data_IF_694989398792
#
_entry.id   IF_694989398792
#
_cell.length_a   1.000
_cell.length_b   1.000
_cell.length_c   1.000
_cell.angle_alpha   90.00
_cell.angle_beta   90.00
_cell.angle_gamma   90.00
#
_symmetry.space_group_name_H-M   'P 1'
#
loop_
_entity.id
_entity.type
_entity.pdbx_description
1 polymer ?
#
# COMPACT_ATOMS: atom_id res chain seq x y z
N UNK A 1 7.32 -18.72 2.76
CA UNK A 1 6.71 -17.30 2.46
C UNK A 1 5.15 -17.83 2.08
N UNK A 2 4.66 -18.65 1.41
CA UNK A 2 3.35 -19.14 0.96
C UNK A 2 3.03 -20.65 1.98
N UNK A 3 1.55 -20.80 2.78
CA UNK A 3 1.05 -21.90 2.90
C UNK A 3 0.10 -22.29 1.90
N UNK A 4 -0.80 -23.62 1.51
CA UNK A 4 -1.79 -23.71 1.18
C UNK A 4 -3.07 -24.12 2.07
N UNK A 5 -4.14 -23.61 1.26
CA UNK A 5 -5.20 -23.47 2.25
C UNK A 5 -6.78 -24.15 1.24
N UNK A 6 -6.69 -25.02 1.59
CA UNK A 6 -8.16 -25.28 0.99
C UNK A 6 -9.13 -24.99 1.61
N UNK A 7 -9.99 -24.39 0.77
CA UNK A 7 -11.57 -23.68 1.23
C UNK A 7 -12.33 -24.71 1.54
N UNK A 8 -13.28 -24.37 2.77
CA UNK A 8 -14.45 -24.93 2.98
C UNK A 8 -15.46 -24.44 2.93
N UNK A 9 -16.29 -25.10 3.44
CA UNK A 9 -18.00 -25.01 3.30
C UNK A 9 -17.86 -23.89 4.06
N UNK A 10 -18.85 -22.33 3.91
CA UNK A 10 -19.24 -20.84 4.07
C UNK A 10 -18.05 -20.38 4.01
N UNK A 11 -16.86 -20.88 3.86
CA UNK A 11 -16.12 -19.53 3.04
C UNK A 11 -15.67 -18.55 2.30
N UNK A 12 -15.75 -17.45 2.53
CA UNK A 12 -14.83 -16.07 1.63
C UNK A 12 -13.53 -15.88 2.02
N UNK A 13 -12.80 -14.83 0.77
CA UNK A 13 -11.74 -14.32 1.09
C UNK A 13 -11.53 -13.62 2.12
N UNK A 14 -11.92 -12.77 2.92
CA UNK A 14 -12.76 -11.75 3.78
C UNK A 14 -12.90 -12.80 4.94
N UNK A 15 -13.47 -14.47 5.07
CA UNK A 15 -13.38 -14.81 6.31
C UNK A 15 -11.90 -15.52 6.09
N UNK A 16 -11.68 -15.68 5.22
CA UNK A 16 -9.82 -16.68 4.78
C UNK A 16 -9.20 -15.84 5.69
N UNK A 17 -8.89 -14.40 5.54
CA UNK A 17 -8.18 -13.38 5.94
C UNK A 17 -7.91 -13.10 7.44
N UNK A 18 -9.14 -13.29 7.73
CA UNK A 18 -9.12 -12.92 9.38
C UNK A 18 -9.09 -14.65 10.37
N UNK A 19 -9.36 -15.68 9.47
CA UNK A 19 -9.58 -17.11 10.36
C UNK A 19 -7.78 -17.33 10.43
N UNK A 20 -7.72 -17.10 9.33
CA UNK A 20 -6.19 -17.38 9.19
C UNK A 20 -5.02 -16.74 9.55
N UNK A 21 -5.27 -15.61 10.22
CA UNK A 21 -4.68 -14.14 10.16
C UNK A 21 -3.54 -13.56 9.55
N UNK A 22 -4.13 -13.86 7.83
CA UNK A 22 -3.43 -13.38 6.56
C UNK A 22 -3.28 -12.17 6.87
N UNK A 23 -2.35 -10.80 7.10
CA UNK A 23 -1.82 -9.71 6.88
C UNK A 23 -1.66 -8.99 5.82
N UNK A 24 -2.69 -9.07 4.88
CA UNK A 24 -2.97 -8.72 3.63
C UNK A 24 -4.64 -8.45 3.21
N UNK A 25 -4.76 -7.23 2.24
CA UNK A 25 -6.59 -7.45 1.81
C UNK A 25 -6.33 -8.97 1.39
N UNK A 26 -7.94 -9.22 1.35
CA UNK A 26 -8.71 -9.79 0.43
C UNK A 26 -8.12 -9.94 -0.98
N UNK A 27 -8.23 -9.33 -1.58
CA UNK A 27 -7.61 -8.15 -2.96
C UNK A 27 -6.16 -9.10 -3.35
N UNK A 28 -5.10 -8.61 -2.39
CA UNK A 28 -4.14 -9.54 -2.69
C UNK A 28 -4.45 -10.85 -2.41
N UNK A 29 -5.20 -11.53 -1.59
CA UNK A 29 -5.25 -13.07 -1.80
C UNK A 29 -5.79 -13.69 -3.37
N UNK A 30 -7.01 -12.77 -3.83
CA UNK A 30 -7.72 -12.80 -5.11
C UNK A 30 -6.20 -12.93 -6.47
N UNK A 31 -5.86 -11.85 -6.47
CA UNK A 31 -4.65 -11.31 -6.76
C UNK A 31 -3.36 -12.63 -7.44
N UNK A 32 -2.67 -12.95 -6.03
CA UNK A 32 -1.96 -14.13 -5.73
C UNK A 32 -2.37 -15.63 -6.33
N UNK A 33 -3.74 -15.60 -6.60
CA UNK A 33 -4.20 -17.10 -6.70
C UNK A 33 -4.84 -17.18 -8.23
N UNK A 34 -4.82 -15.71 -8.78
CA UNK A 34 -5.07 -15.38 -9.90
C UNK A 34 -6.70 -15.50 -10.25
N UNK A 35 -7.25 -14.89 -9.33
CA UNK A 35 -8.88 -14.82 -9.38
C UNK A 35 -9.67 -13.96 -9.61
N UNK A 36 -10.44 -14.22 -10.90
CA UNK A 36 -10.90 -13.04 -11.74
C UNK A 36 -12.15 -12.61 -11.01
N UNK A 37 -12.45 -13.43 -10.19
CA UNK A 37 -13.61 -12.88 -9.29
C UNK A 37 -13.42 -13.40 -8.00
N UNK A 38 -13.34 -12.58 -7.37
CA UNK A 38 -12.80 -12.85 -5.86
C UNK A 38 -14.13 -13.66 -4.43
N UNK A 39 -15.21 -13.58 -5.47
CA UNK A 39 -16.47 -14.21 -4.75
C UNK A 39 -16.74 -15.75 -4.99
N UNK A 40 -16.11 -16.03 -6.27
CA UNK A 40 -16.07 -17.20 -6.51
C UNK A 40 -14.87 -17.89 -6.33
N UNK A 41 -15.00 -18.57 -5.03
CA UNK A 41 -14.37 -19.79 -4.47
C UNK A 41 -15.33 -21.02 -4.59
N UNK A 42 -14.61 -21.86 -4.72
CA UNK A 42 -15.04 -23.26 -5.02
C UNK A 42 -14.56 -24.10 -2.93
N UNK A 43 -15.57 -25.09 -2.72
CA UNK A 43 -15.19 -25.66 -2.04
C UNK A 43 -14.25 -26.91 -1.91
N UNK A 44 -12.94 -27.02 -1.49
CA UNK A 44 -12.46 -28.06 -1.74
C UNK A 44 -11.10 -27.63 -2.90
N UNK A 45 -11.17 -26.24 -3.09
CA UNK A 45 -10.19 -25.64 -3.90
C UNK A 45 -9.11 -25.40 -3.05
N UNK A 46 -7.58 -25.09 -3.66
CA UNK A 46 -7.00 -25.07 -2.92
C UNK A 46 -5.91 -23.54 -3.21
N UNK A 47 -5.70 -23.00 -1.92
CA UNK A 47 -5.46 -21.18 -2.10
C UNK A 47 -3.93 -21.03 -1.52
N UNK A 48 -3.52 -20.46 -2.48
CA UNK A 48 -2.16 -20.03 -1.63
C UNK A 48 -1.57 -18.54 -0.62
N UNK A 49 -2.04 -18.71 0.21
CA UNK A 49 -1.61 -17.89 1.65
C UNK A 49 -0.78 -17.03 1.78
N UNK A 50 -0.06 -16.00 2.16
CA UNK A 50 0.74 -15.41 2.16
C UNK A 50 1.03 -15.22 3.63
N UNK A 51 2.66 -15.76 4.33
CA UNK A 51 2.75 -15.71 5.73
C UNK A 51 3.63 -14.61 5.87
N UNK A 52 3.54 -13.99 7.17
CA UNK A 52 4.41 -13.21 7.68
C UNK A 52 3.09 -12.18 7.27
N UNK A 53 4.33 -10.97 7.54
CA UNK A 53 4.17 -9.37 7.32
C UNK A 53 4.78 -8.58 5.86
N UNK A 54 3.95 -7.66 5.33
CA UNK A 54 4.92 -6.92 4.08
C UNK A 54 5.82 -5.56 4.75
N UNK A 55 6.22 -5.32 4.32
CA UNK A 55 7.70 -4.23 4.24
C UNK A 55 7.50 -3.22 3.22
N UNK A 56 8.07 -2.06 3.43
CA UNK A 56 8.62 -1.16 2.42
C UNK A 56 9.63 -0.17 2.42
N UNK A 57 10.24 -0.22 1.61
CA UNK A 57 11.49 1.01 1.50
C UNK A 57 11.45 1.67 0.66
N UNK A 58 11.46 3.13 0.90
CA UNK A 58 11.20 4.01 -0.29
C UNK A 58 12.71 4.42 -0.08
N UNK A 59 13.34 4.12 -1.15
CA UNK A 59 14.85 4.81 -1.35
C UNK A 59 14.95 6.48 -2.32
N UNK A 60 14.53 7.19 -2.01
CA UNK A 60 14.65 9.14 -2.27
C UNK A 60 16.18 8.88 -3.41
N UNK A 61 17.05 8.09 -3.30
CA UNK A 61 17.93 8.41 -4.48
C UNK A 61 17.81 8.26 -5.90
N UNK A 62 17.30 6.75 -5.71
CA UNK A 62 17.06 6.27 -7.38
C UNK A 62 15.07 6.10 -7.30
N UNK A 63 14.57 7.12 -6.44
CA UNK A 63 13.17 7.04 -6.30
C UNK A 63 12.25 5.63 -6.83
N UNK A 64 12.62 4.62 -5.75
CA UNK A 64 12.18 3.41 -5.90
C UNK A 64 11.33 2.72 -4.34
N UNK A 65 10.29 2.45 -4.43
CA UNK A 65 9.97 1.96 -3.32
C UNK A 65 10.06 0.33 -3.58
N UNK A 66 10.74 -0.40 -2.65
CA UNK A 66 10.99 -1.49 -2.56
C UNK A 66 10.17 -2.59 -1.53
N UNK A 67 9.03 -2.93 -2.40
CA UNK A 67 8.26 -4.09 -1.22
C UNK A 67 9.06 -5.57 -0.99
N UNK A 68 9.07 -6.01 0.93
CA UNK A 68 9.80 -6.97 1.06
C UNK A 68 8.45 -8.21 1.89
N UNK A 69 8.70 -9.55 1.71
CA UNK A 69 8.03 -9.97 2.56
C UNK A 69 8.38 -10.80 4.17
N UNK A 70 8.00 -10.48 4.91
CA UNK A 70 9.09 -10.47 6.22
C UNK A 70 8.29 -11.50 7.06
N UNK A 71 9.05 -12.88 7.39
CA UNK A 71 8.69 -13.95 8.39
C UNK A 71 9.22 -14.28 9.02
N UNK A 72 9.39 -15.48 9.87
CA UNK A 72 10.44 -16.21 10.68
C UNK A 72 11.73 -16.60 10.38
N UNK A 73 11.47 -17.03 8.87
CA UNK A 73 12.61 -17.39 7.95
C UNK A 73 13.45 -16.08 7.50
N UNK A 74 13.22 -15.31 7.55
CA UNK A 74 13.56 -13.52 7.03
C UNK A 74 12.82 -13.02 6.46
N UNK A 75 13.65 -11.93 5.38
CA UNK A 75 12.81 -11.16 5.08
C UNK A 75 12.83 -11.54 3.20
N UNK A 76 12.09 -11.34 2.05
CA UNK A 76 12.85 -11.28 1.25
C UNK A 76 12.00 -10.00 -0.31
N UNK A 77 12.86 -9.68 -0.91
CA UNK A 77 12.60 -9.05 -1.71
C UNK A 77 11.34 -9.50 -2.59
N UNK A 78 10.14 -8.68 -2.63
CA UNK A 78 9.12 -9.46 -3.42
C UNK A 78 9.11 -7.95 -4.87
N UNK A 79 9.48 -6.80 -5.15
CA UNK A 79 9.15 -6.24 -6.63
C UNK A 79 9.72 -4.72 -5.66
N UNK A 80 10.59 -3.79 -6.88
CA UNK A 80 10.72 -2.40 -6.88
C UNK A 80 10.28 -1.85 -8.18
N UNK A 81 9.05 -0.67 -7.13
CA UNK A 81 8.39 0.35 -8.03
C UNK A 81 8.68 1.32 -8.06
N UNK A 82 8.52 2.04 -9.31
CA UNK A 82 9.22 3.61 -9.48
C UNK A 82 8.17 4.40 -8.66
N UNK A 83 8.50 5.64 -8.10
CA UNK A 83 7.73 6.23 -7.14
C UNK A 83 8.03 8.00 -7.52
N UNK A 84 7.17 8.81 -7.22
CA UNK A 84 7.38 10.41 -7.40
C UNK A 84 7.35 10.52 -6.02
N UNK A 85 8.06 11.96 -5.84
CA UNK A 85 8.82 12.08 -4.48
C UNK A 85 8.07 13.89 -4.16
N UNK A 86 8.47 14.56 -3.17
CA UNK A 86 7.85 15.90 -2.77
C UNK A 86 9.24 16.70 -3.55
N UNK A 87 9.02 17.72 -3.93
CA UNK A 87 9.40 18.74 -4.47
C UNK A 87 10.41 19.20 -2.95
N UNK A 88 12.06 19.82 -3.65
CA UNK A 88 12.58 20.30 -2.74
C UNK A 88 13.34 19.02 -1.91
N UNK A 89 13.13 17.96 -2.28
CA UNK A 89 13.21 16.71 -1.15
C UNK A 89 12.25 16.87 0.41
N UNK A 90 10.78 17.32 -0.07
CA UNK A 90 10.10 17.49 1.29
C UNK A 90 9.59 16.13 1.63
N UNK A 91 9.56 14.90 0.77
CA UNK A 91 9.38 13.55 1.52
C UNK A 91 10.01 13.17 2.79
N UNK A 92 9.72 13.28 3.48
CA UNK A 92 10.10 13.02 5.21
C UNK A 92 10.84 11.74 5.40
N UNK A 93 12.09 11.80 5.83
CA UNK A 93 13.05 10.20 5.96
C UNK A 93 12.31 9.95 7.18
N UNK A 94 12.46 8.71 7.78
CA UNK A 94 12.34 7.93 8.91
C UNK A 94 11.40 6.51 8.64
N UNK A 95 10.76 6.13 10.15
CA UNK A 95 10.38 4.78 10.29
C UNK A 95 8.98 5.28 10.07
N UNK A 96 7.99 4.96 9.53
CA UNK A 96 6.39 4.78 9.13
C UNK A 96 5.77 3.62 9.82
N UNK A 97 4.50 3.61 9.98
CA UNK A 97 3.43 2.44 9.62
C UNK A 97 1.92 3.40 9.08
N UNK A 98 1.20 2.16 8.58
CA UNK A 98 -0.32 2.41 7.92
C UNK A 98 -0.58 3.23 9.77
N UNK A 99 -1.16 4.32 8.97
CA UNK A 99 -2.10 4.97 9.93
C UNK A 99 -3.24 4.16 9.91
N UNK A 100 -3.44 3.77 11.23
CA UNK A 100 -5.36 3.24 11.70
C UNK A 100 -6.08 4.06 10.37
N UNK A 101 -7.14 3.13 9.91
CA UNK A 101 -8.16 3.76 9.12
C UNK A 101 -7.74 4.90 8.26
N UNK A 102 -6.77 4.97 7.92
CA UNK A 102 -6.39 6.05 6.47
C UNK A 102 -6.28 5.16 5.39
N UNK A 103 -6.58 3.99 5.08
CA UNK A 103 -6.86 3.31 3.65
C UNK A 103 -8.23 3.78 2.88
N UNK A 104 -7.75 4.55 1.59
CA UNK A 104 -8.93 4.91 0.90
C UNK A 104 -9.33 4.76 0.28
N UNK A 105 -10.07 4.11 -0.35
CA UNK A 105 -10.30 3.98 -2.50
C UNK A 105 -10.76 5.07 -2.79
N UNK A 106 -11.16 5.27 -3.83
CA UNK A 106 -11.52 6.78 -4.62
C UNK A 106 -12.28 7.80 -3.27
N UNK A 107 -10.46 8.12 -2.58
CA UNK A 107 -11.18 8.96 -1.55
C UNK A 107 -11.45 10.45 -2.12
N UNK A 108 -12.40 11.30 -1.32
CA UNK A 108 -12.49 12.74 -1.17
C UNK A 108 -11.50 13.37 -0.54
N UNK A 109 -10.88 14.18 -1.13
CA UNK A 109 -9.72 14.98 -1.41
C UNK A 109 -9.88 16.67 -1.34
N UNK A 110 -9.22 17.25 -0.77
CA UNK A 110 -9.44 18.70 -0.77
C UNK A 110 -7.48 19.28 -0.51
N UNK A 111 -7.20 19.51 -2.65
CA UNK A 111 -5.82 20.49 -2.16
C UNK A 111 -5.31 21.51 -1.38
N UNK A 112 -4.45 21.25 -0.02
CA UNK A 112 -4.20 22.17 1.08
C UNK A 112 -3.60 23.10 0.35
N UNK A 113 -3.21 23.72 -0.82
CA UNK A 113 -2.64 24.74 -1.33
C UNK A 113 -3.81 25.48 -2.02
N UNK A 114 -4.36 24.96 -3.48
CA UNK A 114 -5.31 25.55 -3.52
C UNK A 114 -6.94 25.63 -3.22
N UNK A 115 -6.85 24.87 -2.08
CA UNK A 115 -8.25 24.44 -1.43
C UNK A 115 -9.17 23.99 -2.61
N UNK A 116 -8.75 23.45 -4.15
CA UNK A 116 -9.82 23.08 -4.81
C UNK A 116 -9.97 21.35 -4.30
N UNK A 117 -11.47 20.82 -4.41
CA UNK A 117 -12.10 19.85 -4.20
C UNK A 117 -12.37 18.61 -4.86
N UNK A 118 -11.98 17.76 -4.66
CA UNK A 118 -11.91 16.54 -5.70
C UNK A 118 -13.45 15.62 -4.88
N UNK A 119 -14.60 15.41 -5.13
CA UNK A 119 -15.20 14.14 -4.72
C UNK A 119 -15.00 12.75 -4.41
N UNK A 120 -15.79 12.22 -4.06
CA UNK A 120 -14.95 10.08 -4.63
C UNK A 120 -15.56 9.78 -5.65
N UNK A 121 -14.57 9.31 -5.73
CA UNK A 121 -14.57 9.04 -8.02
C UNK A 121 -14.13 9.55 -8.82
N UNK A 122 -13.78 11.08 -8.42
CA UNK A 122 -13.32 11.78 -9.63
C UNK A 122 -12.02 11.42 -10.18
N UNK A 123 -12.21 11.29 -11.61
CA UNK A 123 -11.29 11.07 -12.60
C UNK A 123 -10.18 12.04 -12.42
N UNK A 124 -10.77 13.23 -12.17
CA UNK A 124 -9.68 14.48 -11.92
C UNK A 124 -8.63 14.67 -10.58
N UNK A 125 -9.20 13.59 -9.67
CA UNK A 125 -8.34 13.84 -8.49
C UNK A 125 -7.03 13.65 -8.59
N UNK A 126 -6.36 14.53 -8.48
CA UNK A 126 -4.75 14.34 -8.76
C UNK A 126 -3.70 13.23 -7.54
N UNK A 127 -4.52 12.84 -6.47
CA UNK A 127 -4.55 12.06 -5.50
C UNK A 127 -4.17 10.28 -6.36
N UNK A 128 -5.19 10.19 -7.03
CA UNK A 128 -5.46 8.79 -7.95
C UNK A 128 -6.64 8.25 -7.01
N UNK A 129 -6.52 7.13 -7.44
CA UNK A 129 -7.54 6.29 -6.52
C UNK A 129 -7.74 5.28 -5.39
N UNK A 130 -5.94 5.60 -4.70
CA UNK A 130 -5.82 4.62 -3.51
C UNK A 130 -4.96 5.86 -2.77
N UNK A 131 -5.46 5.80 -1.49
CA UNK A 131 -4.46 6.46 -0.21
C UNK A 131 -4.28 5.79 1.01
N UNK A 132 -2.99 5.74 1.43
CA UNK A 132 -2.85 4.92 2.53
C UNK A 132 -1.52 5.77 3.49
N UNK A 133 -2.31 6.37 4.33
CA UNK A 133 -1.75 7.13 5.29
C UNK A 133 -0.88 6.51 6.11
N UNK A 134 0.32 7.73 6.12
CA UNK A 134 1.13 6.77 7.07
C UNK A 134 1.49 7.73 8.43
N UNK A 135 1.72 7.59 9.48
CA UNK A 135 2.57 7.84 10.61
C UNK A 135 3.92 7.16 11.29
N UNK A 136 4.04 8.39 11.83
CA UNK A 136 5.94 8.28 11.87
C UNK A 136 5.54 7.72 13.54
N UNK A 137 7.14 6.57 13.23
CA UNK A 137 7.45 5.42 14.72
C UNK A 137 8.18 6.15 15.14
N UNK A 138 9.25 7.05 15.40
CA UNK A 138 9.99 7.53 16.03
C UNK A 138 10.09 8.93 16.21
N UNK A 139 10.96 9.53 17.30
CA UNK A 139 10.23 10.59 18.05
C UNK A 139 11.25 11.64 17.42
N UNK A 140 11.93 11.66 16.02
CA UNK A 140 11.81 12.50 14.98
C UNK A 140 10.45 12.87 14.05
N UNK A 141 10.21 11.98 13.82
CA UNK A 141 8.79 11.94 13.23
C UNK A 141 7.45 11.98 13.22
N UNK A 142 7.24 11.35 14.67
CA UNK A 142 5.97 11.01 15.30
C UNK A 142 5.01 12.27 15.15
N UNK A 143 5.48 13.11 15.12
CA UNK A 143 4.61 14.92 14.68
C UNK A 143 4.56 15.16 13.31
N UNK A 144 5.06 13.94 12.09
CA UNK A 144 4.74 14.63 11.01
C UNK A 144 3.18 13.57 10.85
N UNK A 145 2.44 14.74 10.14
CA UNK A 145 0.89 14.55 9.74
C UNK A 145 1.23 14.43 8.08
N UNK A 146 -0.05 14.45 7.30
CA UNK A 146 -0.60 14.64 6.19
C UNK A 146 0.16 14.35 5.20
N UNK A 147 1.10 13.10 5.37
CA UNK A 147 1.88 12.50 4.45
C UNK A 147 1.39 10.81 4.35
N UNK A 148 1.50 10.15 3.04
CA UNK A 148 1.12 9.16 2.65
C UNK A 148 1.65 8.60 1.68
N UNK A 149 1.27 7.45 0.84
CA UNK A 149 1.50 7.30 -0.28
C UNK A 149 0.11 6.89 -1.27
N UNK A 150 0.06 7.52 -2.23
CA UNK A 150 -1.35 7.72 -3.17
C UNK A 150 -0.68 7.27 -4.59
N UNK A 151 -1.95 7.59 -5.49
CA UNK A 151 -1.81 7.19 -6.88
C UNK A 151 -1.60 8.26 -7.31
N UNK A 152 -1.49 8.15 -9.02
CA UNK A 152 -1.62 10.01 -9.55
C UNK A 152 -2.17 9.82 -10.67
N UNK A 153 -2.47 10.88 -11.47
CA UNK A 153 -3.37 11.12 -12.45
C UNK A 153 -2.10 12.06 -13.72
N UNK A 154 -0.91 11.94 -13.09
CA UNK A 154 0.38 12.21 -13.48
C UNK A 154 1.71 11.36 -13.95
N UNK A 155 1.41 10.81 -14.58
CA UNK A 155 2.38 9.51 -14.73
C UNK A 155 3.55 10.13 -15.15
N UNK A 156 4.17 11.33 -15.76
CA UNK A 156 5.21 12.11 -15.75
C UNK A 156 5.81 12.65 -14.31
N UNK A 157 4.82 12.62 -13.54
CA UNK A 157 5.93 12.92 -11.78
C UNK A 157 6.35 11.65 -11.60
N UNK A 158 6.66 10.54 -12.00
CA UNK A 158 6.93 9.31 -11.39
C UNK A 158 8.90 9.66 -12.07
N UNK A 159 9.61 9.29 -10.98
CA UNK A 159 11.09 9.49 -11.23
C UNK A 159 11.46 11.07 -10.62
N UNK A 160 10.40 11.50 -10.44
CA UNK A 160 10.74 13.19 -9.86
C UNK A 160 10.15 13.71 -8.50
N UNK A 161 11.09 14.90 -8.48
CA UNK A 161 10.27 15.45 -7.24
C UNK A 161 9.16 16.47 -7.41
N UNK A 162 8.20 16.41 -7.43
CA UNK A 162 6.60 17.08 -7.98
C UNK A 162 5.44 16.79 -7.00
N UNK A 163 5.79 16.16 -5.04
CA UNK A 163 4.59 16.40 -4.77
C UNK A 163 4.69 16.94 -3.66
N UNK A 164 3.77 17.68 -2.58
CA UNK A 164 4.06 18.46 -1.68
C UNK A 164 4.80 17.32 -0.34
N UNK A 165 5.27 16.41 -0.43
CA UNK A 165 5.49 15.62 0.29
C UNK A 165 5.64 14.06 0.43
N UNK A 166 3.97 13.87 -0.20
CA UNK A 166 3.91 12.36 -0.51
C UNK A 166 4.31 11.45 -1.34
N UNK A 167 4.73 9.97 -1.25
CA UNK A 167 4.91 9.35 -1.86
C UNK A 167 3.99 9.20 -3.66
N UNK A 168 4.20 9.20 -4.76
CA UNK A 168 3.16 9.42 -5.67
C UNK A 168 3.44 7.93 -6.25
N UNK A 169 2.88 7.21 -6.75
CA UNK A 169 2.61 5.99 -7.46
C UNK A 169 1.76 5.72 -8.82
N UNK A 170 2.11 4.97 -9.79
CA UNK A 170 1.39 4.52 -10.52
C UNK A 170 -0.30 3.66 -10.38
N UNK A 171 -1.36 3.78 -10.63
CA UNK A 171 -2.49 3.14 -10.41
C UNK A 171 -2.25 1.84 -9.71
N UNK A 172 -1.82 0.79 -10.75
CA UNK A 172 -1.58 -0.96 -10.48
C UNK A 172 -0.52 -0.52 -9.56
N UNK A 173 0.52 -0.32 -9.63
CA UNK A 173 1.64 0.03 -7.97
C UNK A 173 1.05 0.28 -6.88
N UNK A 174 0.11 1.35 -6.77
CA UNK A 174 -0.04 1.64 -5.77
C UNK A 174 -1.46 1.16 -5.13
N UNK A 175 -1.87 -0.05 -6.10
CA UNK A 175 -3.22 -0.58 -5.63
C UNK A 175 -2.30 -2.03 -4.83
N UNK A 176 -1.45 -2.91 -5.53
CA UNK A 176 -0.59 -3.26 -5.30
C UNK A 176 -0.04 -3.61 -3.62
N UNK A 177 0.03 -1.79 -3.37
CA UNK A 177 1.25 -1.74 -2.45
C UNK A 177 0.56 -1.07 -1.08
N UNK A 178 -1.23 -0.63 -1.32
CA UNK A 178 -2.56 -0.89 -0.97
C UNK A 178 -3.07 -2.21 -0.45
N UNK A 179 -2.81 -3.12 -1.07
CA UNK A 179 -3.13 -4.99 -0.55
C UNK A 179 -2.43 -5.07 -0.01
N UNK A 180 -0.88 -5.23 0.18
CA UNK A 180 -0.35 -6.19 1.02
C UNK A 180 -0.01 -5.12 2.29
N UNK A 181 0.17 -3.80 2.55
CA UNK A 181 0.77 -3.11 3.53
C UNK A 181 -0.48 -2.56 4.77
N UNK A 182 -0.56 -3.20 5.98
CA UNK A 182 -1.47 -3.11 6.82
C UNK A 182 -1.02 -2.79 8.02
N UNK A 183 -1.97 -2.08 8.68
CA UNK A 183 -1.62 -1.32 10.59
C UNK A 183 -2.20 -2.91 10.94
N UNK A 184 -1.47 -2.73 11.97
CA UNK A 184 -0.07 -2.27 12.84
C UNK A 184 1.40 -3.07 11.75
N UNK A 185 1.27 -4.10 11.20
CA UNK A 185 1.90 -5.20 11.48
C UNK A 185 3.01 -4.27 10.04
N UNK A 186 2.92 -3.69 8.83
CA UNK A 186 3.83 -2.85 7.78
C UNK A 186 4.49 -1.75 8.36
N UNK A 187 6.22 -1.65 7.97
CA UNK A 187 6.98 -1.07 8.93
C UNK A 187 6.77 -0.31 7.18
N UNK A 188 7.21 0.59 7.04
CA UNK A 188 7.82 1.97 5.73
C UNK A 188 8.65 2.62 6.36
N UNK A 189 9.90 2.22 5.80
CA UNK A 189 11.34 2.90 5.36
C UNK A 189 11.27 3.81 4.68
N UNK A 190 11.87 5.39 5.24
CA UNK A 190 11.77 6.23 4.02
C UNK A 190 13.29 6.81 4.19
N UNK A 191 14.17 6.69 3.29
CA UNK A 191 15.41 6.88 3.23
C UNK A 191 16.09 7.87 1.55
N UNK A 192 17.46 8.78 2.27
CA UNK A 192 18.02 9.48 1.32
C UNK A 192 18.83 8.62 0.37
#
# INVERSE_FOLDING_TARGET
FVTTYKVRSGDSLDRIVRRENVDTDKMFLARINNLSNPNAIRIGQDLRLPTGTFDAVVDKSDYTMTLFQRNESGRTMLVALPVGLGEFNATPTGLYRVRVNSKLVNPHWINPRTREEFKPNDPANPIGEHWIGLEGIEDANRDVDGYGIHGTIEPGSIGRQMSMGCVRMLGDDVELVYEVLTHPSSTIEIRD
#
